data_IF_503154903865
#
_entry.id   IF_503154903865
#
_cell.length_a   1.000
_cell.length_b   1.000
_cell.length_c   1.000
_cell.angle_alpha   90.00
_cell.angle_beta   90.00
_cell.angle_gamma   90.00
#
_symmetry.space_group_name_H-M   'P 1'
#
loop_
_entity.id
_entity.type
_entity.pdbx_description
1 polymer ?
#
# COMPACT_ATOMS: atom_id res chain seq x y z
N UNK A 1 1.50 1.33 10.82
CA UNK A 1 1.87 0.56 10.63
C UNK A 1 3.36 0.46 11.48
N UNK A 2 4.07 -0.53 11.86
CA UNK A 2 4.87 -0.22 12.80
C UNK A 2 6.52 -0.57 12.09
N UNK A 3 7.51 0.66 11.79
CA UNK A 3 8.71 0.23 11.38
C UNK A 3 10.23 0.32 12.55
N UNK A 4 11.09 -0.19 12.28
CA UNK A 4 11.83 -0.21 13.44
C UNK A 4 11.26 0.33 15.11
N UNK A 5 10.31 -0.14 15.14
CA UNK A 5 9.82 0.08 16.91
C UNK A 5 9.06 1.50 16.56
N UNK A 6 9.11 2.32 15.61
CA UNK A 6 8.15 3.58 15.38
C UNK A 6 7.16 3.25 14.46
N UNK A 7 5.87 3.93 15.21
CA UNK A 7 4.94 3.77 14.77
C UNK A 7 4.28 4.68 13.59
N UNK A 8 3.90 4.61 12.10
CA UNK A 8 3.47 5.19 10.93
C UNK A 8 1.94 5.14 11.01
N UNK A 9 1.46 6.21 10.28
CA UNK A 9 0.48 6.16 9.62
C UNK A 9 0.33 5.83 8.03
N UNK A 10 -0.42 4.89 7.21
CA UNK A 10 -0.45 4.36 6.36
C UNK A 10 -1.91 5.08 5.42
N UNK A 11 -1.61 5.67 4.14
CA UNK A 11 -3.11 6.09 3.83
C UNK A 11 -2.52 6.06 2.17
N UNK A 12 -3.94 5.55 0.91
CA UNK A 12 -3.65 6.21 -0.24
C UNK A 12 -4.24 7.27 -0.20
N UNK A 13 -3.53 8.26 -0.62
CA UNK A 13 -3.87 9.76 -0.90
C UNK A 13 -3.80 9.33 -2.55
N UNK A 14 -4.28 10.87 -2.91
CA UNK A 14 -4.41 10.42 -4.84
C UNK A 14 -2.81 10.59 -5.21
N UNK A 15 -2.21 11.54 -4.61
CA UNK A 15 -0.34 11.16 -4.12
C UNK A 15 0.19 9.98 -4.92
N UNK A 16 -0.40 9.13 -3.52
CA UNK A 16 0.35 8.12 -3.26
C UNK A 16 -0.08 6.79 -4.50
N UNK A 17 -1.30 7.16 -4.79
CA UNK A 17 -1.83 6.19 -5.69
C UNK A 17 -1.47 6.82 -7.17
N UNK A 18 -1.02 7.72 -7.95
CA UNK A 18 -0.41 8.07 -9.11
C UNK A 18 0.97 7.45 -8.63
N UNK A 19 1.86 7.63 -7.78
CA UNK A 19 2.88 7.20 -7.89
C UNK A 19 3.00 5.54 -8.12
N UNK A 20 1.96 5.31 -7.22
CA UNK A 20 2.07 3.31 -7.16
C UNK A 20 1.73 2.95 -8.54
N UNK A 21 0.72 3.48 -9.40
CA UNK A 21 0.43 3.47 -10.56
C UNK A 21 1.23 3.33 -11.51
N UNK A 22 2.00 4.35 -11.14
CA UNK A 22 3.49 4.76 -12.25
C UNK A 22 4.60 3.82 -12.05
N UNK A 23 4.79 3.15 -10.97
CA UNK A 23 5.49 2.29 -10.01
C UNK A 23 4.94 0.87 -10.75
N UNK A 24 4.16 0.49 -10.72
CA UNK A 24 3.66 -0.68 -11.22
C UNK A 24 3.23 -1.19 -12.60
N UNK A 25 3.41 0.26 -13.42
CA UNK A 25 3.00 0.15 -14.67
C UNK A 25 1.18 0.04 -15.08
N UNK A 26 0.54 0.28 -13.86
CA UNK A 26 -0.84 -0.11 -14.43
C UNK A 26 -1.31 1.30 -15.30
N UNK A 27 -2.13 1.33 -16.00
CA UNK A 27 -3.32 2.17 -16.93
C UNK A 27 -4.15 2.87 -16.85
N UNK A 28 -4.23 2.57 -15.14
CA UNK A 28 -5.82 3.35 -14.47
C UNK A 28 -5.52 2.54 -12.89
N UNK A 29 -6.07 3.24 -12.33
CA UNK A 29 -6.33 2.40 -10.38
C UNK A 29 -7.27 0.90 -10.61
N UNK A 30 -7.94 1.21 -11.70
CA UNK A 30 -9.55 -0.14 -11.54
C UNK A 30 -8.28 -1.59 -12.26
N UNK A 31 -6.82 -1.00 -12.87
CA UNK A 31 -6.32 -2.47 -13.10
C UNK A 31 -5.40 -2.33 -12.32
N UNK A 32 -4.59 -1.52 -11.64
CA UNK A 32 -4.12 -1.33 -9.75
C UNK A 32 -4.96 -2.66 -9.48
N UNK A 33 -6.31 -2.40 -9.16
CA UNK A 33 -7.20 -3.00 -7.62
C UNK A 33 -7.67 -4.39 -8.46
N UNK A 34 -8.04 -4.39 -9.69
CA UNK A 34 -8.33 -6.11 -10.64
C UNK A 34 -7.43 -6.80 -10.01
N UNK A 35 -5.59 -6.49 -10.23
CA UNK A 35 -4.83 -7.27 -10.10
C UNK A 35 -4.55 -7.72 -8.51
N UNK A 36 -4.70 -6.98 -7.70
CA UNK A 36 -4.94 -7.45 -6.13
C UNK A 36 -5.90 -8.25 -5.69
N UNK A 37 -6.85 -7.72 -6.37
CA UNK A 37 -8.14 -8.47 -6.08
C UNK A 37 -8.35 -10.22 -6.97
N UNK A 38 -7.64 -10.13 -7.72
CA UNK A 38 -7.49 -11.43 -8.56
C UNK A 38 -6.34 -12.60 -7.89
N UNK A 39 -5.18 -11.99 -7.04
CA UNK A 39 -4.12 -12.40 -6.85
C UNK A 39 -3.12 -12.15 -7.28
N UNK A 40 -2.62 -11.83 -8.66
CA UNK A 40 -1.66 -11.75 -9.29
C UNK A 40 -1.21 -10.22 -8.92
N UNK A 41 -0.62 -10.43 -7.65
CA UNK A 41 0.27 -9.55 -7.33
C UNK A 41 1.87 -10.31 -6.61
N UNK A 42 3.04 -9.41 -6.98
CA UNK A 42 3.75 -10.28 -6.33
C UNK A 42 4.22 -9.48 -4.98
N UNK A 43 5.31 -10.30 -4.24
CA UNK A 43 5.77 -9.38 -3.01
C UNK A 43 6.84 -8.23 -3.32
N UNK A 44 7.24 -7.70 -4.54
CA UNK A 44 7.30 -6.06 -4.97
C UNK A 44 6.25 -5.49 -5.31
N UNK A 45 5.06 -5.83 -5.57
CA UNK A 45 3.49 -5.28 -5.75
C UNK A 45 3.54 -4.68 -4.64
N UNK A 46 3.29 -5.96 -3.41
CA UNK A 46 2.97 -5.32 -1.76
C UNK A 46 3.63 -4.57 -1.35
N UNK A 47 5.28 -4.30 -1.44
CA UNK A 47 6.18 -3.52 -0.99
C UNK A 47 6.01 -2.17 -1.44
N UNK A 48 5.75 -2.13 -2.97
CA UNK A 48 5.20 -1.08 -3.45
C UNK A 48 4.29 -0.31 -3.04
N UNK A 49 2.94 -0.99 -2.89
CA UNK A 49 1.61 -0.63 -2.40
C UNK A 49 2.04 0.25 -0.61
N UNK A 50 3.12 -0.74 0.26
CA UNK A 50 2.90 -0.25 1.42
C UNK A 50 4.04 0.84 1.60
N UNK A 51 4.94 1.26 0.62
CA UNK A 51 5.80 2.48 0.43
C UNK A 51 5.05 3.47 0.25
N UNK A 52 3.91 3.20 -0.97
CA UNK A 52 3.15 4.48 -1.46
C UNK A 52 2.07 4.89 -0.25
N UNK A 53 2.05 3.88 0.82
CA UNK A 53 0.51 3.85 1.39
C UNK A 53 1.35 4.92 2.73
N UNK A 54 2.55 4.28 2.84
CA UNK A 54 3.72 5.04 4.35
C UNK A 54 3.90 6.46 3.80
N UNK A 55 4.04 6.53 2.83
CA UNK A 55 4.11 8.19 2.10
C UNK A 55 3.20 9.26 1.81
N UNK A 56 1.71 8.42 1.70
CA UNK A 56 0.80 9.19 1.92
C UNK A 56 0.12 9.53 3.23
N UNK A 57 0.84 8.59 4.23
CA UNK A 57 1.00 9.03 6.11
C UNK A 57 1.87 9.76 6.41
N UNK A 58 3.08 10.53 5.41
CA UNK A 58 3.74 11.20 5.74
C UNK A 58 4.91 10.73 5.85
N UNK A 59 5.65 9.13 5.39
CA UNK A 59 6.41 8.49 5.75
C UNK A 59 7.50 9.01 4.71
N UNK A 60 8.92 9.56 5.03
CA UNK A 60 9.81 10.21 3.60
C UNK A 60 10.41 8.62 3.20
N UNK A 61 10.23 7.57 3.76
CA UNK A 61 11.43 6.14 3.41
C UNK A 61 10.89 5.72 1.84
N UNK A 62 11.97 5.32 1.52
CA UNK A 62 11.77 4.40 0.00
C UNK A 62 11.98 3.28 0.34
N UNK A 63 11.32 2.45 -1.07
CA UNK A 63 11.01 0.86 -1.22
C UNK A 63 12.38 -0.03 0.18
N UNK A 64 13.55 0.18 -0.53
CA UNK A 64 15.23 0.06 -0.09
C UNK A 64 15.04 0.02 1.33
N UNK A 65 14.84 1.12 2.11
CA UNK A 65 14.61 1.27 3.56
C UNK A 65 13.41 -0.27 4.03
N UNK A 66 12.26 -0.36 3.63
CA UNK A 66 11.65 -1.29 3.92
C UNK A 66 11.78 -2.90 3.53
N UNK A 67 12.40 -2.89 2.79
CA UNK A 67 13.64 -4.15 2.21
C UNK A 67 14.10 -4.63 3.86
N UNK A 68 14.88 -3.45 4.71
CA UNK A 68 16.13 -3.83 5.51
C UNK A 68 15.47 -3.72 7.03
N UNK A 69 13.75 -3.71 6.74
CA UNK A 69 12.98 -3.22 8.13
C UNK A 69 12.24 -4.84 8.35
N UNK A 70 12.15 -5.48 9.02
CA UNK A 70 11.05 -6.87 9.45
C UNK A 70 9.98 -5.73 9.95
N UNK A 71 8.83 -6.17 9.10
CA UNK A 71 7.11 -6.34 9.16
C UNK A 71 6.93 -7.25 10.02
N UNK A 72 6.34 -6.82 10.99
CA UNK A 72 6.03 -7.68 11.99
C UNK A 72 4.86 -8.73 11.36
N UNK A 73 4.76 -9.84 11.90
CA UNK A 73 4.06 -10.34 11.38
C UNK A 73 4.40 -11.20 9.88
N UNK A 74 5.61 -10.76 9.57
CA UNK A 74 6.07 -11.18 8.26
C UNK A 74 5.10 -11.66 6.72
N UNK A 75 5.43 -11.81 5.80
CA UNK A 75 5.04 -11.47 4.40
C UNK A 75 3.47 -11.54 4.50
N UNK A 76 2.84 -12.30 4.96
CA UNK A 76 1.53 -12.54 4.62
C UNK A 76 1.01 -11.21 5.42
N UNK A 77 1.41 -10.79 6.74
CA UNK A 77 0.97 -9.27 7.48
C UNK A 77 0.79 -8.33 6.46
N UNK A 78 1.91 -8.47 5.86
CA UNK A 78 2.46 -7.80 4.81
C UNK A 78 1.34 -6.98 3.69
N UNK A 79 1.13 -8.93 3.24
CA UNK A 79 0.03 -8.66 2.00
C UNK A 79 -1.23 -8.45 2.78
N UNK A 80 -1.84 -8.56 4.04
CA UNK A 80 -2.84 -7.89 4.17
C UNK A 80 -3.06 -6.59 4.61
N UNK A 81 -2.38 -6.08 4.73
CA UNK A 81 -1.73 -4.62 5.42
C UNK A 81 -2.28 -4.09 4.15
N UNK A 82 -1.73 -4.52 3.06
CA UNK A 82 -1.56 -4.24 1.51
C UNK A 82 -2.81 -4.10 1.22
N UNK A 83 -3.96 -5.53 0.65
CA UNK A 83 -5.01 -5.33 0.97
C UNK A 83 -5.86 -3.96 1.36
N UNK A 84 -5.66 -4.36 2.96
CA UNK A 84 -6.21 -3.32 3.71
C UNK A 84 -6.00 -2.05 3.44
N UNK A 85 -5.23 -1.64 3.14
CA UNK A 85 -4.89 0.26 1.99
C UNK A 85 -5.75 -0.04 1.12
N UNK A 86 -5.51 -1.07 0.14
CA UNK A 86 -6.20 -0.45 -1.07
C UNK A 86 -8.18 -0.88 -1.05
N UNK A 87 -8.61 -1.84 0.03
CA UNK A 87 -9.74 -1.86 -0.10
C UNK A 87 -10.65 -0.37 0.74
N UNK A 88 -9.91 0.14 1.99
CA UNK A 88 -10.27 1.97 2.47
C UNK A 88 -9.80 2.99 1.41
N UNK A 89 -9.23 2.85 0.57
CA UNK A 89 -8.59 3.76 -0.44
C UNK A 89 -10.30 4.10 -1.79
N UNK A 90 -10.93 2.46 -1.75
CA UNK A 90 -11.93 2.86 -2.58
C UNK A 90 -13.36 2.11 -2.11
N UNK A 91 -13.49 2.12 -0.88
CA UNK A 91 -14.85 1.91 -0.32
C UNK A 91 -15.00 3.34 0.11
N UNK A 92 -16.08 3.61 -0.70
CA UNK A 92 -17.02 4.71 -0.86
C UNK A 92 -17.58 5.55 0.81
N UNK A 93 -17.33 6.44 1.20
CA UNK A 93 -17.84 7.15 2.64
C UNK A 93 -19.62 6.54 2.34
N UNK A 94 -19.59 5.90 3.48
CA UNK A 94 -21.35 5.38 4.38
C UNK A 94 -21.78 7.20 3.99
N UNK A 95 -22.84 7.22 3.37
CA UNK A 95 -23.99 8.25 2.79
C UNK A 95 -24.20 8.74 4.78
N UNK A 96 -23.93 10.10 5.32
CA UNK A 96 -24.25 10.26 6.51
C UNK A 96 -26.05 9.52 6.84
N UNK A 97 -26.40 9.08 8.09
CA UNK A 97 -27.72 8.76 8.36
C UNK A 97 -28.73 9.68 8.29
#
# INVERSE_FOLDING_TARGET
>A
MVLGGKPWAAKLTLGALAELEAELGEASLLDLVARFESGAFSARDVLALLVAGLRGGGWEGRAEDLRKVEIAGGPLVAARLAAQLLARAFTLPEPPS
#
